data_IF_814942280538
#
_entry.id   IF_814942280538
#
_cell.length_a   1.000
_cell.length_b   1.000
_cell.length_c   1.000
_cell.angle_alpha   90.00
_cell.angle_beta   90.00
_cell.angle_gamma   90.00
#
_symmetry.space_group_name_H-M   'P 1'
#
loop_
_entity.id
_entity.type
_entity.pdbx_description
1 polymer ?
#
# COMPACT_ATOMS: atom_id res chain seq x y z
N UNK A 1 3.68 9.71 35.90
CA UNK A 1 5.04 9.14 35.21
C UNK A 1 4.47 8.26 34.01
N UNK A 2 4.43 8.85 33.10
CA UNK A 2 3.80 8.03 31.44
C UNK A 2 4.77 7.47 31.09
N UNK A 3 5.02 6.13 30.79
CA UNK A 3 5.97 5.26 30.62
C UNK A 3 5.92 5.03 28.96
N UNK A 4 6.96 5.76 28.65
CA UNK A 4 7.53 5.89 27.21
C UNK A 4 7.80 4.69 26.71
N UNK A 5 7.05 3.96 25.72
CA UNK A 5 7.42 2.60 25.14
C UNK A 5 7.93 2.94 24.53
N UNK A 6 9.49 3.12 24.86
CA UNK A 6 10.80 2.40 24.14
C UNK A 6 10.69 1.33 23.10
N UNK A 7 10.04 1.60 21.37
CA UNK A 7 10.12 0.58 20.46
C UNK A 7 11.62 0.63 20.21
N UNK A 8 12.06 -0.83 20.45
CA UNK A 8 13.35 -1.10 19.80
C UNK A 8 13.50 -1.07 18.14
N UNK A 9 14.90 -0.36 18.00
CA UNK A 9 14.94 -0.15 16.48
C UNK A 9 13.88 -1.74 15.67
N UNK A 10 14.24 -2.27 16.29
CA UNK A 10 13.93 -4.21 15.69
C UNK A 10 12.26 -3.76 15.45
N UNK A 11 11.86 -3.59 16.70
CA UNK A 11 9.78 -3.25 16.65
C UNK A 11 9.45 -2.56 15.27
N UNK A 12 10.32 -1.32 14.98
CA UNK A 12 10.29 -0.09 14.40
C UNK A 12 10.50 -0.56 12.94
N UNK A 13 11.33 -1.85 12.44
CA UNK A 13 11.57 -2.26 11.42
C UNK A 13 10.93 -3.15 10.46
N UNK A 14 9.95 -3.98 11.91
CA UNK A 14 8.99 -4.78 11.31
C UNK A 14 7.95 -4.78 11.09
N UNK A 15 7.51 -3.29 11.54
CA UNK A 15 6.11 -1.98 11.19
C UNK A 15 6.96 -1.77 9.59
N UNK A 16 7.57 -1.46 9.20
CA UNK A 16 7.73 -0.76 8.23
C UNK A 16 7.77 -1.66 7.01
N UNK A 17 8.09 -3.28 7.29
CA UNK A 17 8.39 -4.07 6.37
C UNK A 17 6.90 -4.28 5.86
N UNK A 18 6.23 -4.41 7.61
CA UNK A 18 4.64 -4.89 7.49
C UNK A 18 3.65 -3.90 6.19
N UNK A 19 4.46 -2.54 6.61
CA UNK A 19 3.92 -1.60 5.42
C UNK A 19 3.93 -1.41 4.27
N UNK A 20 5.00 -2.24 3.65
CA UNK A 20 5.96 -1.60 2.45
C UNK A 20 5.49 -3.30 1.89
N UNK A 21 5.08 -4.33 2.73
CA UNK A 21 4.45 -5.43 2.03
C UNK A 21 3.51 -5.09 1.82
N UNK A 22 2.37 -4.79 2.42
CA UNK A 22 0.94 -4.08 2.12
C UNK A 22 0.74 -3.39 1.04
N UNK A 23 1.59 -2.41 1.23
CA UNK A 23 1.40 -1.25 -0.43
C UNK A 23 2.33 -2.17 -1.47
N UNK A 24 3.15 -2.72 -1.89
CA UNK A 24 3.50 -3.55 -2.45
C UNK A 24 2.73 -4.36 -3.31
N UNK A 25 2.08 -5.21 -1.95
CA UNK A 25 1.29 -6.14 -2.47
C UNK A 25 -0.22 -5.31 -3.16
N UNK A 26 -0.57 -4.61 -3.04
CA UNK A 26 -1.87 -3.48 -3.17
C UNK A 26 -1.33 -3.36 -4.91
N UNK A 27 -0.13 -2.44 -4.93
CA UNK A 27 0.18 -2.06 -6.28
C UNK A 27 0.13 -3.09 -7.14
N UNK A 28 1.45 -3.86 -6.80
CA UNK A 28 1.41 -5.41 -7.54
C UNK A 28 -0.06 -6.47 -7.62
N UNK A 29 -0.97 -6.54 -7.34
CA UNK A 29 -1.97 -6.91 -7.65
C UNK A 29 -3.06 -6.25 -8.49
N UNK A 30 -2.99 -5.13 -8.27
CA UNK A 30 -3.97 -3.59 -9.46
C UNK A 30 -2.86 -3.94 -10.67
N UNK A 31 -1.46 -3.55 -10.71
CA UNK A 31 -0.72 -3.89 -11.98
C UNK A 31 -1.02 -5.14 -12.60
N UNK A 32 -0.84 -6.31 -12.07
CA UNK A 32 -0.87 -7.59 -12.73
C UNK A 32 -2.89 -7.80 -13.01
N UNK A 33 -3.90 -7.52 -12.65
CA UNK A 33 -4.87 -7.43 -12.83
C UNK A 33 -5.43 -6.27 -14.20
N UNK A 34 -4.83 -5.69 -14.50
CA UNK A 34 -5.25 -4.25 -15.23
C UNK A 34 -4.11 -4.14 -16.34
N UNK A 35 -2.84 -5.01 -16.15
CA UNK A 35 -2.29 -5.15 -17.62
C UNK A 35 -1.13 -4.27 -17.62
N UNK A 36 -1.30 -3.34 -16.35
CA UNK A 36 -0.11 -1.82 -16.33
C UNK A 36 0.60 -2.40 -15.47
N UNK A 37 2.21 -1.27 -15.42
CA UNK A 37 3.45 -1.49 -14.53
C UNK A 37 3.06 -0.71 -13.25
N UNK A 38 3.37 -0.94 -12.16
CA UNK A 38 3.69 -0.53 -10.79
C UNK A 38 3.46 0.68 -10.77
N UNK A 39 4.89 1.38 -11.23
CA UNK A 39 5.15 2.31 -11.26
C UNK A 39 3.98 3.50 -11.94
N UNK A 40 3.34 3.21 -12.49
CA UNK A 40 1.80 3.41 -13.33
C UNK A 40 0.64 4.11 -12.20
N UNK A 41 0.42 2.19 -11.39
CA UNK A 41 -0.07 2.64 -10.53
C UNK A 41 -0.16 3.47 -9.08
N UNK A 42 0.87 3.37 -8.81
CA UNK A 42 1.74 4.54 -8.22
C UNK A 42 1.76 5.51 -8.36
N UNK A 43 1.86 6.56 -9.30
CA UNK A 43 1.55 7.64 -9.68
C UNK A 43 0.01 8.03 -10.07
N UNK A 44 -0.81 6.86 -10.19
CA UNK A 44 -2.26 7.41 -10.10
C UNK A 44 -2.41 7.51 -8.53
N UNK A 45 -1.62 6.50 -7.69
CA UNK A 45 -2.31 6.59 -5.95
C UNK A 45 -1.75 8.02 -5.47
N UNK A 46 -0.69 8.50 -6.14
CA UNK A 46 -0.18 9.65 -5.65
C UNK A 46 -0.86 10.87 -5.88
N UNK A 47 -1.97 10.93 -7.14
CA UNK A 47 -2.85 11.93 -8.13
C UNK A 47 -2.18 12.43 -9.16
N UNK A 48 -0.45 11.81 -9.09
CA UNK A 48 0.48 12.54 -10.26
C UNK A 48 -0.40 11.86 -11.46
N UNK A 49 -0.96 11.10 -11.87
CA UNK A 49 -1.83 10.83 -12.98
C UNK A 49 -3.22 10.00 -12.71
N UNK A 50 -4.08 10.43 -13.72
CA UNK A 50 -5.44 9.68 -14.26
C UNK A 50 -5.54 8.83 -14.27
N UNK A 51 -6.84 7.91 -13.81
CA UNK A 51 -6.81 6.60 -14.51
C UNK A 51 -8.07 5.72 -14.25
N UNK A 52 -9.44 5.88 -14.13
CA UNK A 52 -10.24 5.33 -13.15
C UNK A 52 -10.33 3.99 -13.28
N UNK A 53 -10.04 3.22 -14.04
CA UNK A 53 -9.72 1.81 -13.84
C UNK A 53 -8.95 1.41 -12.78
N UNK A 54 -7.72 2.13 -12.73
CA UNK A 54 -6.35 1.73 -11.64
C UNK A 54 -7.24 2.35 -10.64
N UNK A 55 -7.46 3.50 -10.50
CA UNK A 55 -8.53 4.44 -9.34
C UNK A 55 -9.31 3.55 -8.55
N UNK A 56 -10.34 3.03 -8.77
CA UNK A 56 -11.54 1.59 -8.62
C UNK A 56 -10.82 0.77 -8.11
N UNK A 57 -9.26 -0.10 -9.10
CA UNK A 57 -9.07 -1.22 -8.59
C UNK A 57 -8.20 -0.82 -7.19
N UNK A 58 -7.33 -0.11 -7.24
CA UNK A 58 -6.87 0.80 -5.63
C UNK A 58 -7.97 0.85 -4.72
N UNK A 59 -8.86 1.63 -4.53
CA UNK A 59 -10.20 1.52 -3.78
C UNK A 59 -10.53 0.14 -3.70
N UNK A 60 -10.63 -0.56 -4.52
CA UNK A 60 -11.68 -1.71 -4.18
C UNK A 60 -10.44 -2.98 -3.55
N UNK A 61 -9.23 -3.05 -3.67
CA UNK A 61 -8.03 -3.81 -3.48
C UNK A 61 -7.72 -3.17 -1.65
N UNK A 62 -7.61 -1.69 -1.42
CA UNK A 62 -7.69 -1.08 -0.01
C UNK A 62 -8.34 -1.51 1.11
N UNK A 63 -9.86 -1.67 0.54
CA UNK A 63 -11.33 -2.29 1.27
C UNK A 63 -11.07 -3.81 1.41
N UNK A 64 -10.53 -4.05 0.48
CA UNK A 64 -9.78 -5.77 1.00
C UNK A 64 -8.75 -5.82 1.82
N UNK A 65 -7.91 -5.40 2.09
CA UNK A 65 -6.98 -5.36 2.89
C UNK A 65 -7.49 -4.89 4.07
N UNK A 66 -8.56 -4.43 4.31
CA UNK A 66 -8.63 -3.93 5.47
C UNK A 66 -9.96 -4.48 6.31
N UNK A 67 -10.39 -4.88 5.44
CA UNK A 67 -11.52 -6.62 6.05
C UNK A 67 -10.87 -8.05 6.49
N UNK A 68 -9.58 -7.88 6.29
CA UNK A 68 -8.53 -9.30 6.94
C UNK A 68 -7.91 -9.02 7.99
#
# INVERSE_FOLDING_TARGET
MEKVKEQSPKGKLTKLNELVEALCGIYSRVARRLGVHRTFVSRVARGERRSQPVENALVAEYERTKGD
#
